data_IF_350736813585
#
_entry.id   IF_350736813585
#
_cell.length_a   1.000
_cell.length_b   1.000
_cell.length_c   1.000
_cell.angle_alpha   90.00
_cell.angle_beta   90.00
_cell.angle_gamma   90.00
#
_symmetry.space_group_name_H-M   'P 1'
#
loop_
_entity.id
_entity.type
_entity.pdbx_description
1 polymer ?
#
# COMPACT_ATOMS: atom_id res chain seq x y z
N UNK A 1 22.41 -7.23 -41.04
CA UNK A 1 23.50 -6.37 -41.47
C UNK A 1 23.02 -5.56 -39.87
N UNK A 2 24.36 -5.47 -39.92
CA UNK A 2 24.97 -4.64 -38.51
C UNK A 2 24.59 -4.17 -37.73
N UNK A 3 25.49 -3.96 -36.32
CA UNK A 3 25.64 -3.32 -34.92
C UNK A 3 24.89 -2.02 -34.93
N UNK A 4 24.46 -2.03 -33.93
CA UNK A 4 24.69 -0.60 -32.83
C UNK A 4 24.52 -0.97 -31.57
N UNK A 5 26.01 -0.81 -30.85
CA UNK A 5 26.03 -0.39 -28.77
C UNK A 5 25.53 0.82 -28.60
N UNK A 6 25.50 0.41 -27.15
CA UNK A 6 26.01 1.44 -26.39
C UNK A 6 24.54 0.97 -25.56
N UNK A 7 24.11 1.12 -24.22
CA UNK A 7 25.35 1.17 -22.97
C UNK A 7 25.00 1.68 -21.62
N UNK A 8 24.56 0.81 -20.66
CA UNK A 8 24.68 1.12 -18.99
C UNK A 8 25.23 0.07 -18.38
N UNK A 9 26.76 -0.43 -18.78
CA UNK A 9 27.54 -0.82 -17.71
C UNK A 9 27.95 0.64 -16.82
N UNK A 10 27.42 0.83 -15.35
CA UNK A 10 28.50 1.06 -14.26
C UNK A 10 27.90 1.07 -13.05
N UNK A 11 26.83 0.13 -12.73
CA UNK A 11 26.37 0.83 -11.44
C UNK A 11 25.37 -0.93 -10.57
N UNK A 12 26.26 -2.34 -11.44
CA UNK A 12 25.66 -3.20 -10.97
C UNK A 12 27.48 -4.35 -10.75
N UNK A 13 28.04 -3.96 -11.02
CA UNK A 13 29.40 -4.68 -11.11
C UNK A 13 30.31 -5.21 -9.62
N UNK A 14 29.71 -5.36 -8.79
CA UNK A 14 29.68 -5.48 -7.59
C UNK A 14 29.28 -6.74 -7.20
N UNK A 15 28.11 -8.20 -8.16
CA UNK A 15 27.94 -8.85 -7.58
C UNK A 15 27.66 -10.05 -8.60
N UNK A 16 28.68 -10.50 -8.98
CA UNK A 16 28.64 -11.89 -10.23
C UNK A 16 27.86 -12.75 -9.58
N UNK A 17 28.55 -13.21 -8.57
CA UNK A 17 27.63 -14.47 -7.55
C UNK A 17 26.34 -14.66 -7.82
N UNK A 18 25.79 -13.40 -7.44
CA UNK A 18 24.28 -13.08 -6.89
C UNK A 18 23.36 -13.48 -7.98
N UNK A 19 24.14 -12.85 -9.03
CA UNK A 19 23.31 -12.88 -10.32
C UNK A 19 22.85 -14.11 -11.26
N UNK A 20 23.98 -15.09 -11.04
CA UNK A 20 23.99 -16.17 -11.33
C UNK A 20 22.98 -17.25 -10.46
N UNK A 21 22.90 -16.76 -9.42
CA UNK A 21 22.14 -17.59 -8.23
C UNK A 21 20.55 -16.89 -8.17
N UNK A 22 20.40 -15.48 -8.57
CA UNK A 22 19.11 -15.57 -8.56
C UNK A 22 18.31 -15.84 -10.35
N UNK A 23 19.18 -16.15 -11.34
CA UNK A 23 18.62 -16.65 -12.37
C UNK A 23 17.78 -18.17 -11.96
N UNK A 24 18.18 -18.44 -10.99
CA UNK A 24 18.37 -19.71 -10.78
C UNK A 24 16.85 -19.98 -10.19
N UNK A 25 16.55 -19.28 -9.27
CA UNK A 25 15.72 -18.94 -7.99
C UNK A 25 14.33 -18.69 -8.49
N UNK A 26 13.97 -18.12 -10.22
CA UNK A 26 12.43 -18.04 -10.68
C UNK A 26 11.69 -19.35 -10.96
N UNK A 27 11.60 -20.04 -10.35
CA UNK A 27 10.96 -20.84 -9.97
C UNK A 27 8.98 -20.94 -9.57
N UNK A 28 8.35 -21.34 -11.10
CA UNK A 28 7.06 -20.96 -11.28
C UNK A 28 6.37 -21.74 -10.41
N UNK A 29 5.12 -21.18 -9.33
CA UNK A 29 4.11 -21.18 -8.90
C UNK A 29 2.79 -21.46 -9.92
N UNK A 30 1.85 -22.48 -10.12
CA UNK A 30 0.80 -22.13 -11.13
C UNK A 30 -0.43 -21.15 -10.37
N UNK A 31 -0.44 -21.29 -9.00
CA UNK A 31 -1.36 -20.08 -8.38
C UNK A 31 -0.90 -18.36 -7.95
N UNK A 32 0.34 -18.76 -8.55
CA UNK A 32 0.73 -16.87 -8.60
C UNK A 32 0.29 -16.16 -9.93
N UNK A 33 -0.42 -15.33 -9.94
CA UNK A 33 -1.50 -14.75 -10.80
C UNK A 33 -0.24 -13.75 -11.83
N UNK A 34 1.01 -14.01 -11.22
CA UNK A 34 1.80 -13.23 -11.83
C UNK A 34 2.80 -13.94 -12.72
N UNK A 35 2.73 -14.89 -12.77
CA UNK A 35 3.47 -15.76 -14.35
C UNK A 35 2.83 -15.95 -15.65
N UNK A 36 3.33 -15.53 -16.53
CA UNK A 36 2.70 -15.77 -17.59
C UNK A 36 4.07 -15.46 -18.54
N UNK A 37 4.74 -16.00 -19.58
CA UNK A 37 4.63 -17.64 -19.82
C UNK A 37 6.23 -18.07 -20.97
N UNK A 38 6.82 -18.60 -20.50
CA UNK A 38 7.99 -19.39 -21.18
C UNK A 38 9.05 -19.74 -20.44
N UNK A 39 10.05 -21.04 -20.59
CA UNK A 39 10.89 -21.57 -19.80
C UNK A 39 11.72 -21.20 -19.78
N UNK A 40 12.64 -21.19 -18.63
CA UNK A 40 13.85 -20.77 -18.70
C UNK A 40 14.73 -22.51 -17.85
N UNK A 41 15.91 -22.56 -18.80
CA UNK A 41 16.85 -24.07 -18.24
C UNK A 41 17.29 -23.75 -17.39
N UNK A 42 17.61 -25.28 -17.17
CA UNK A 42 18.05 -25.90 -16.06
C UNK A 42 18.95 -25.42 -15.60
N UNK A 43 19.75 -26.25 -13.83
CA UNK A 43 21.02 -25.51 -13.14
C UNK A 43 21.04 -25.42 -12.33
N UNK A 44 21.50 -25.53 -10.64
CA UNK A 44 22.24 -26.46 -10.18
C UNK A 44 21.91 -26.60 -8.72
N UNK A 45 22.37 -27.69 -8.21
CA UNK A 45 22.18 -28.43 -6.73
C UNK A 45 22.79 -27.73 -5.67
N UNK A 46 22.52 -27.10 -4.70
CA UNK A 46 22.53 -26.85 -3.27
C UNK A 46 21.68 -26.80 -2.09
N UNK A 47 20.69 -25.95 -2.59
CA UNK A 47 20.08 -25.55 -1.78
C UNK A 47 18.64 -25.89 -1.70
N UNK A 48 18.39 -27.10 -0.87
CA UNK A 48 17.38 -28.28 -1.25
C UNK A 48 15.78 -27.51 -0.78
N UNK A 49 15.23 -27.03 -1.47
CA UNK A 49 13.61 -27.03 -1.13
C UNK A 49 13.58 -25.21 -0.56
N UNK A 50 14.48 -24.60 -0.46
CA UNK A 50 14.16 -23.09 -0.57
C UNK A 50 13.19 -22.26 -1.41
N UNK A 51 11.94 -21.78 -1.27
CA UNK A 51 11.19 -21.41 -2.75
C UNK A 51 11.46 -19.54 -1.70
N UNK A 52 12.72 -18.93 -2.38
CA UNK A 52 12.61 -17.07 -2.12
C UNK A 52 11.90 -16.90 -3.55
N UNK A 53 10.57 -16.49 -4.00
CA UNK A 53 10.20 -15.43 -4.94
C UNK A 53 10.29 -14.05 -4.81
N UNK A 54 10.94 -13.19 -5.59
CA UNK A 54 10.58 -11.89 -5.87
C UNK A 54 9.83 -11.75 -6.39
N UNK A 55 8.99 -10.52 -5.94
CA UNK A 55 7.83 -10.05 -6.61
C UNK A 55 7.78 -9.38 -7.42
N UNK A 56 7.36 -9.85 -8.89
CA UNK A 56 7.63 -8.80 -9.96
C UNK A 56 6.96 -7.23 -9.83
N UNK A 57 6.93 -6.73 -9.02
CA UNK A 57 6.37 -5.19 -9.17
C UNK A 57 8.12 -5.04 -8.87
N UNK A 58 8.62 -5.82 -8.59
CA UNK A 58 10.04 -5.12 -8.14
C UNK A 58 11.31 -4.95 -9.74
N UNK A 59 10.47 -5.90 -10.42
CA UNK A 59 11.46 -6.01 -11.87
C UNK A 59 10.62 -4.94 -12.99
N UNK A 60 9.43 -4.97 -12.73
CA UNK A 60 8.89 -3.65 -13.95
C UNK A 60 8.88 -2.54 -12.95
N UNK A 61 10.43 -1.88 -12.37
CA UNK A 61 10.26 -0.72 -11.42
C UNK A 61 10.11 0.79 -12.08
N UNK A 62 10.31 0.58 -13.73
CA UNK A 62 10.69 1.96 -14.11
C UNK A 62 9.43 2.78 -15.02
N UNK A 63 8.02 1.52 -15.16
CA UNK A 63 7.41 2.33 -15.66
C UNK A 63 5.79 2.50 -14.71
N UNK A 64 6.29 1.40 -14.03
CA UNK A 64 5.04 1.57 -12.68
C UNK A 64 5.44 2.35 -10.77
N UNK A 65 6.58 1.70 -10.95
CA UNK A 65 6.75 2.57 -9.39
C UNK A 65 7.06 3.46 -9.38
N UNK A 66 7.60 4.01 -10.51
CA UNK A 66 8.63 5.47 -10.45
C UNK A 66 7.22 6.46 -10.73
N UNK A 67 6.03 5.78 -11.64
CA UNK A 67 4.72 6.94 -11.65
C UNK A 67 4.09 6.60 -10.20
N UNK A 68 4.18 5.70 -9.63
CA UNK A 68 3.13 5.66 -8.53
C UNK A 68 4.11 6.16 -7.30
N UNK A 69 5.56 6.14 -7.48
CA UNK A 69 6.49 7.20 -6.20
C UNK A 69 6.13 9.08 -6.86
N UNK A 70 5.41 9.37 -8.13
CA UNK A 70 5.64 10.60 -8.15
C UNK A 70 4.50 10.54 -7.58
N UNK A 71 2.95 10.28 -7.63
CA UNK A 71 1.66 10.35 -7.31
C UNK A 71 2.15 10.29 -6.21
N UNK A 72 2.69 9.51 -5.11
CA UNK A 72 2.78 9.25 -4.07
C UNK A 72 3.50 10.67 -2.80
N UNK A 73 4.99 11.02 -3.78
CA UNK A 73 5.29 12.15 -3.42
C UNK A 73 3.96 13.78 -3.42
N UNK A 74 3.13 13.70 -5.01
CA UNK A 74 2.59 14.64 -4.36
C UNK A 74 1.36 14.71 -3.55
N UNK A 75 0.33 13.94 -3.41
CA UNK A 75 -0.62 13.16 -2.51
C UNK A 75 0.47 13.89 -1.14
N UNK A 76 1.37 13.47 -0.50
CA UNK A 76 2.20 13.84 0.38
C UNK A 76 2.33 15.30 0.55
N UNK A 77 2.65 15.79 -0.45
CA UNK A 77 2.80 17.11 -0.81
C UNK A 77 1.60 17.96 0.04
N UNK A 78 0.43 17.71 -0.55
CA UNK A 78 -0.46 18.04 -0.01
C UNK A 78 -1.26 18.36 1.02
N UNK A 79 -1.15 17.11 1.40
CA UNK A 79 -1.58 16.72 2.73
C UNK A 79 -0.84 18.15 3.85
N UNK A 80 0.78 17.98 3.62
CA UNK A 80 1.66 18.69 3.97
C UNK A 80 1.51 20.30 3.72
N UNK A 81 1.24 20.53 2.69
CA UNK A 81 0.60 21.79 2.68
C UNK A 81 -0.74 22.57 3.25
N UNK A 82 -1.58 21.80 3.49
CA UNK A 82 -3.31 21.44 4.07
C UNK A 82 -2.64 21.83 6.26
N UNK A 83 -1.69 21.21 6.89
CA UNK A 83 -1.36 21.79 7.64
C UNK A 83 -0.47 23.26 7.94
N UNK A 84 -0.57 23.76 7.11
CA UNK A 84 0.31 25.12 7.24
C UNK A 84 -1.22 26.24 7.38
N UNK A 85 -2.47 25.53 7.63
CA UNK A 85 -3.87 26.62 7.95
C UNK A 85 -4.60 25.65 9.05
N UNK A 86 -4.14 23.97 9.55
CA UNK A 86 -4.88 23.31 10.19
C UNK A 86 -4.07 22.88 11.35
N UNK A 87 -4.66 22.28 12.24
CA UNK A 87 -3.63 21.42 13.30
C UNK A 87 -4.46 20.21 13.26
N UNK A 88 -5.36 19.67 12.34
CA UNK A 88 -5.52 18.40 12.21
C UNK A 88 -7.09 18.41 11.04
N UNK A 89 -6.52 16.83 9.98
CA UNK A 89 -7.56 16.48 9.57
C UNK A 89 -8.50 15.77 9.74
N UNK A 90 -10.08 15.88 9.12
CA UNK A 90 -11.03 15.29 9.60
C UNK A 90 -11.18 14.09 8.45
N UNK A 91 -11.37 13.15 8.16
CA UNK A 91 -12.04 12.21 7.08
C UNK A 91 -13.02 11.34 7.70
N UNK A 92 -13.99 10.54 6.70
CA UNK A 92 -14.80 9.58 7.27
C UNK A 92 -13.73 8.49 7.23
N UNK A 93 -13.70 7.27 8.35
CA UNK A 93 -12.91 6.34 7.91
C UNK A 93 -13.63 5.46 6.75
N UNK A 94 -14.47 5.13 6.29
CA UNK A 94 -15.28 4.12 5.17
C UNK A 94 -16.09 5.26 4.72
N UNK A 95 -16.59 4.92 3.42
CA UNK A 95 -17.27 5.29 2.12
C UNK A 95 -18.76 4.69 2.96
N UNK A 96 -19.33 3.62 3.93
CA UNK A 96 -20.53 3.61 4.46
C UNK A 96 -20.21 2.34 5.98
N UNK A 97 -21.67 2.16 5.85
CA UNK A 97 -21.09 1.10 7.26
C UNK A 97 -20.85 -0.25 6.66
N UNK A 98 -20.76 -1.18 7.78
CA UNK A 98 -19.70 -2.42 7.42
C UNK A 98 -20.68 -3.25 6.29
N UNK A 99 -19.96 -3.93 4.98
CA UNK A 99 -20.91 -4.89 4.34
C UNK A 99 -21.34 -6.07 5.12
N UNK A 100 -22.87 -6.54 4.61
CA UNK A 100 -23.04 -7.81 4.79
C UNK A 100 -21.91 -9.13 4.27
N UNK A 101 -21.43 -9.91 4.61
CA UNK A 101 -20.53 -11.32 4.42
C UNK A 101 -20.74 -11.77 2.95
N UNK A 102 -22.39 -12.06 3.05
CA UNK A 102 -23.14 -12.85 1.72
C UNK A 102 -22.59 -11.54 0.69
N UNK A 103 -23.09 -10.35 1.10
CA UNK A 103 -22.82 -9.35 -0.08
C UNK A 103 -21.04 -9.39 -0.76
N UNK A 104 -20.61 -9.82 0.16
CA UNK A 104 -18.85 -9.76 -0.31
C UNK A 104 -18.61 -10.80 -0.99
N UNK A 105 -18.83 -12.32 -0.80
CA UNK A 105 -18.86 -13.71 -1.60
C UNK A 105 -19.24 -13.49 -2.69
N UNK A 106 -20.53 -12.47 -2.94
CA UNK A 106 -21.06 -12.68 -4.11
C UNK A 106 -20.57 -11.65 -5.56
N UNK A 107 -18.91 -11.65 -5.20
CA UNK A 107 -18.39 -10.76 -6.13
C UNK A 107 -19.25 -9.04 -6.83
N UNK A 108 -20.22 -8.94 -5.73
CA UNK A 108 -21.04 -7.57 -6.22
C UNK A 108 -20.33 -6.53 -5.44
N UNK A 109 -18.92 -6.65 -4.27
CA UNK A 109 -18.50 -5.81 -3.63
C UNK A 109 -17.59 -5.19 -4.31
N UNK A 110 -17.81 -4.73 -5.21
CA UNK A 110 -16.18 -3.51 -6.06
C UNK A 110 -15.53 -2.96 -5.68
N UNK A 111 -16.23 -2.91 -4.28
CA UNK A 111 -16.17 -1.63 -3.36
C UNK A 111 -14.94 -1.59 -2.62
N UNK A 112 -13.93 -2.68 -2.25
CA UNK A 112 -12.78 -3.01 -1.81
C UNK A 112 -11.87 -1.96 -1.97
N UNK A 113 -11.61 -1.63 -3.14
CA UNK A 113 -10.77 0.02 -3.29
C UNK A 113 -11.70 1.20 -3.02
N UNK A 114 -12.57 0.56 -2.84
CA UNK A 114 -13.63 2.34 -2.34
C UNK A 114 -13.02 2.64 -0.82
N UNK A 115 -13.51 1.22 0.21
CA UNK A 115 -13.71 1.62 1.49
C UNK A 115 -12.16 2.46 2.31
N UNK A 116 -10.86 1.91 1.11
CA UNK A 116 -9.97 2.64 1.72
C UNK A 116 -9.47 3.83 0.66
N UNK A 117 -10.50 4.37 0.49
CA UNK A 117 -10.41 5.35 -0.14
C UNK A 117 -9.90 6.90 0.98
N UNK A 118 -10.11 6.60 2.02
CA UNK A 118 -10.40 7.83 3.14
C UNK A 118 -9.02 7.79 3.70
N UNK A 119 -8.53 5.62 3.55
CA UNK A 119 -7.29 5.55 4.98
C UNK A 119 -6.40 5.58 3.66
N UNK A 120 -6.00 5.57 2.63
CA UNK A 120 -4.60 5.38 1.69
C UNK A 120 -3.96 6.93 1.54
N UNK A 121 -4.44 7.85 1.77
CA UNK A 121 -3.62 9.25 1.48
C UNK A 121 -2.84 9.16 2.95
N UNK A 122 -3.04 9.20 4.35
CA UNK A 122 -2.37 9.19 5.17
C UNK A 122 -1.14 8.36 4.95
N UNK A 123 -1.22 6.80 4.57
CA UNK A 123 -0.25 5.47 4.58
C UNK A 123 0.67 6.70 3.49
N UNK A 124 0.33 7.00 2.41
CA UNK A 124 1.15 7.22 1.59
C UNK A 124 1.95 8.84 2.13
N UNK A 125 1.58 9.51 2.76
CA UNK A 125 2.00 10.47 4.04
C UNK A 125 2.89 10.52 4.66
N UNK A 126 2.50 9.24 4.99
CA UNK A 126 3.30 8.80 6.31
C UNK A 126 3.01 9.63 7.61
N UNK A 127 2.21 9.80 8.01
CA UNK A 127 1.83 11.20 8.94
C UNK A 127 0.63 10.22 9.98
N UNK A 128 0.59 10.27 10.89
CA UNK A 128 -0.43 9.58 12.03
C UNK A 128 -1.88 10.20 11.80
N UNK A 129 -2.39 8.89 11.47
CA UNK A 129 -3.98 8.43 11.61
C UNK A 129 -4.59 7.74 12.43
N UNK A 130 -6.03 7.90 13.43
CA UNK A 130 -6.48 7.02 13.90
C UNK A 130 -8.25 7.18 13.94
N UNK A 131 -8.86 6.40 13.66
CA UNK A 131 -10.02 5.75 13.52
C UNK A 131 -10.83 5.81 14.92
N UNK A 132 -12.03 6.95 15.21
CA UNK A 132 -12.61 6.86 16.49
C UNK A 132 -14.66 6.58 15.80
N UNK A 133 -14.83 6.24 16.65
CA UNK A 133 -16.19 5.53 16.60
C UNK A 133 -17.15 7.02 16.68
N UNK A 134 -18.24 7.11 16.01
CA UNK A 134 -18.83 8.51 15.64
C UNK A 134 -20.39 8.21 15.61
N UNK A 135 -20.51 7.27 15.99
CA UNK A 135 -21.94 7.17 15.50
C UNK A 135 -22.68 5.71 14.84
N UNK A 136 -24.12 4.82 14.93
CA UNK A 136 -24.12 4.18 14.38
C UNK A 136 -25.29 4.32 13.29
N UNK A 137 -25.96 3.72 11.45
CA UNK A 137 -26.62 4.05 11.25
C UNK A 137 -27.40 2.41 10.88
N UNK A 138 -28.39 2.11 10.80
CA UNK A 138 -28.86 0.63 11.33
C UNK A 138 -28.07 -0.36 11.76
N UNK A 139 -28.29 -0.02 12.85
CA UNK A 139 -27.38 -0.49 14.29
C UNK A 139 -25.63 -1.11 13.80
N UNK A 140 -25.03 -0.38 12.69
CA UNK A 140 -23.87 -0.66 12.37
C UNK A 140 -23.25 0.27 12.45
N UNK A 141 -21.93 0.22 13.04
CA UNK A 141 -21.13 1.58 13.63
C UNK A 141 -20.62 2.30 12.36
N UNK A 142 -20.14 3.63 12.75
CA UNK A 142 -20.07 4.81 11.76
C UNK A 142 -19.19 5.04 12.41
N UNK A 143 -17.67 5.28 11.63
CA UNK A 143 -15.94 5.98 12.13
C UNK A 143 -15.79 6.96 11.27
N UNK A 144 -15.27 8.34 12.16
CA UNK A 144 -14.41 9.11 11.47
C UNK A 144 -12.77 9.41 11.58
N UNK A 145 -12.35 9.39 10.90
CA UNK A 145 -10.94 9.09 10.82
C UNK A 145 -10.03 10.63 11.19
N UNK A 146 -9.19 10.52 11.93
CA UNK A 146 -8.20 12.04 12.58
C UNK A 146 -7.04 11.75 11.87
N UNK A 147 -6.66 12.87 11.23
CA UNK A 147 -5.10 12.77 10.50
C UNK A 147 -4.30 13.83 11.20
N UNK A 148 -3.41 13.96 11.60
CA UNK A 148 -2.17 14.48 12.26
C UNK A 148 -1.07 14.79 11.84
N UNK A 149 -0.10 16.13 12.08
CA UNK A 149 1.08 16.10 11.14
C UNK A 149 2.43 15.05 11.28
N UNK A 150 3.24 15.27 11.08
CA UNK A 150 4.26 14.57 11.32
C UNK A 150 4.67 14.67 12.41
N UNK A 151 4.80 13.19 13.64
CA UNK A 151 4.99 13.31 14.78
C UNK A 151 4.21 14.44 15.95
N UNK A 152 2.68 14.43 15.44
CA UNK A 152 1.73 14.62 16.36
C UNK A 152 0.63 13.61 17.06
N UNK A 153 1.52 12.66 16.93
CA UNK A 153 0.50 11.39 17.68
C UNK A 153 -0.18 11.64 18.69
N UNK A 154 0.45 12.62 19.87
CA UNK A 154 0.10 13.00 20.99
C UNK A 154 -1.76 13.92 20.98
N UNK A 155 -1.14 14.75 19.86
CA UNK A 155 -2.46 15.60 19.88
C UNK A 155 -3.34 14.83 18.95
N UNK A 156 -3.21 13.93 18.04
CA UNK A 156 -4.27 13.12 17.22
C UNK A 156 -4.69 12.11 18.50
N UNK A 157 -3.99 11.71 19.56
CA UNK A 157 -4.73 10.87 20.28
C UNK A 157 -5.76 11.82 21.61
N UNK A 158 -5.17 12.91 22.15
CA UNK A 158 -5.88 13.46 22.77
C UNK A 158 -7.04 14.09 22.10
N UNK A 159 -7.04 14.53 21.09
CA UNK A 159 -8.29 14.58 20.26
C UNK A 159 -9.07 13.82 19.98
N UNK A 160 -8.61 12.34 20.08
CA UNK A 160 -9.15 11.61 19.45
C UNK A 160 -10.29 10.66 21.05
N UNK A 161 -9.45 10.92 22.14
CA UNK A 161 -10.45 10.96 23.41
C UNK A 161 -11.38 11.63 23.42
N UNK A 162 -11.12 13.20 23.37
CA UNK A 162 -12.30 14.36 23.99
C UNK A 162 -13.90 14.22 22.28
N UNK A 163 -13.17 12.97 21.52
CA UNK A 163 -13.97 12.87 20.48
C UNK A 163 -15.14 11.30 20.67
N UNK A 164 -14.44 10.85 21.39
CA UNK A 164 -14.60 9.56 21.50
C UNK A 164 -15.35 9.59 22.99
N UNK A 165 -15.13 10.69 24.16
CA UNK A 165 -15.96 10.85 24.98
C UNK A 165 -17.12 11.57 24.90
N UNK A 166 -17.23 12.68 23.92
CA UNK A 166 -18.35 13.03 22.83
C UNK A 166 -19.33 11.96 22.75
N UNK A 167 -18.49 11.10 22.04
CA UNK A 167 -19.65 10.29 21.05
C UNK A 167 -20.21 9.28 22.13
N UNK A 168 -20.01 8.81 23.44
CA UNK A 168 -20.12 8.36 24.35
C UNK A 168 -21.54 8.65 25.01
N UNK A 169 -21.73 10.16 25.33
CA UNK A 169 -22.34 11.13 26.10
C UNK A 169 -23.91 11.28 25.09
N UNK A 170 -23.53 11.12 23.66
CA UNK A 170 -24.69 11.17 23.08
C UNK A 170 -25.53 9.74 22.65
N UNK A 171 -24.85 8.51 23.44
CA UNK A 171 -25.62 7.41 23.57
C UNK A 171 -27.09 7.54 23.97
#
# INVERSE_FOLDING_TARGET
>A
MDEFCMGTSSVLGHFGPVKSALTMMTGTDKQDSTSTNLPLSDGCSSLSGLRIGIPKVFMNRKEHFDKALRVRRVIAREIYDMFGSVDLLLTPTATGPPPLFSKLRQGFYKREDQDDFYTQPANLAGVPAISVPCGSSDNLPIGVQLIGNLLKDRLVCDVAQLLYDAALDSR
#
